data_IF_091155106922
#
_entry.id   IF_091155106922
#
_cell.length_a   1.000
_cell.length_b   1.000
_cell.length_c   1.000
_cell.angle_alpha   90.00
_cell.angle_beta   90.00
_cell.angle_gamma   90.00
#
_symmetry.space_group_name_H-M   'P 1'
#
loop_
_entity.id
_entity.type
_entity.pdbx_description
1 polymer ?
#
# COMPACT_ATOMS: atom_id res chain seq x y z
N UNK A 1 -4.01 7.77 -6.55
CA UNK A 1 -2.60 8.52 -6.02
C UNK A 1 -1.97 7.18 -5.35
N UNK A 2 -0.60 7.24 -5.88
CA UNK A 2 -0.05 5.87 -5.70
C UNK A 2 1.17 6.04 -4.69
N UNK A 3 1.17 4.78 -3.97
CA UNK A 3 2.88 4.37 -3.54
C UNK A 3 3.67 3.95 -4.59
N UNK A 4 5.13 3.93 -5.52
CA UNK A 4 6.21 3.77 -5.82
C UNK A 4 7.18 3.29 -4.88
N UNK A 5 7.41 1.63 -5.25
CA UNK A 5 8.90 1.18 -4.15
C UNK A 5 9.65 0.95 -5.72
N UNK A 6 10.70 1.51 -5.31
CA UNK A 6 12.23 0.53 -6.37
C UNK A 6 12.70 -0.23 -5.62
N UNK A 7 12.71 -1.79 -5.96
CA UNK A 7 13.36 -2.97 -5.32
C UNK A 7 13.12 -3.83 -6.97
N UNK A 8 14.75 -4.44 -6.63
CA UNK A 8 15.18 -5.61 -7.29
C UNK A 8 14.52 -6.83 -6.92
N UNK A 9 13.46 -7.06 -6.20
CA UNK A 9 12.57 -7.86 -5.93
C UNK A 9 11.33 -8.02 -5.68
N UNK A 10 10.75 -7.31 -6.33
CA UNK A 10 9.03 -6.58 -6.32
C UNK A 10 8.37 -7.83 -5.68
N UNK A 11 7.93 -9.14 -6.15
CA UNK A 11 7.19 -10.10 -6.09
C UNK A 11 8.01 -10.36 -4.20
N UNK A 12 8.94 -11.05 -4.23
CA UNK A 12 9.31 -10.94 -2.73
C UNK A 12 9.31 -10.14 -1.41
N UNK A 13 9.45 -8.41 -1.83
CA UNK A 13 8.73 -7.52 -1.02
C UNK A 13 7.23 -7.99 -0.89
N UNK A 14 6.42 -8.34 -1.41
CA UNK A 14 5.06 -8.43 -1.75
C UNK A 14 4.80 -9.34 -0.28
N UNK A 15 5.43 -10.60 -1.10
CA UNK A 15 5.45 -11.95 0.27
C UNK A 15 5.53 -11.27 1.46
N UNK A 16 6.73 -10.74 1.47
CA UNK A 16 7.01 -10.02 2.95
C UNK A 16 6.19 -9.23 3.66
N UNK A 17 6.01 -8.38 2.69
CA UNK A 17 4.80 -7.10 3.60
C UNK A 17 2.99 -8.42 3.96
N UNK A 18 3.18 -9.55 2.96
CA UNK A 18 1.93 -10.20 3.30
C UNK A 18 2.17 -11.03 4.94
N UNK A 19 3.36 -11.39 4.48
CA UNK A 19 3.77 -12.42 5.46
C UNK A 19 3.39 -11.74 7.22
N UNK A 20 4.24 -10.46 7.38
CA UNK A 20 4.19 -9.46 8.30
C UNK A 20 2.94 -9.26 8.61
N UNK A 21 1.82 -8.78 7.96
CA UNK A 21 0.40 -8.51 8.51
C UNK A 21 -0.27 -9.24 8.62
N UNK A 22 0.00 -10.83 8.19
CA UNK A 22 -0.73 -12.22 8.69
C UNK A 22 -0.48 -12.41 9.46
N UNK A 23 0.97 -12.48 10.06
CA UNK A 23 1.17 -12.52 11.17
C UNK A 23 1.05 -11.51 12.71
N UNK A 24 0.74 -10.58 12.72
CA UNK A 24 0.35 -9.01 12.73
C UNK A 24 1.14 -8.45 13.69
N UNK A 25 2.61 -8.76 12.90
CA UNK A 25 3.74 -7.71 13.70
C UNK A 25 3.38 -6.45 12.71
N UNK A 26 3.01 -5.89 11.63
CA UNK A 26 2.66 -5.04 10.55
C UNK A 26 1.54 -4.04 11.66
N UNK A 27 1.78 -3.59 12.96
CA UNK A 27 0.99 -2.91 13.10
C UNK A 27 -0.95 -3.34 13.28
N UNK A 28 -1.32 -2.54 12.48
CA UNK A 28 -2.93 -2.14 12.39
C UNK A 28 -3.35 -2.56 10.91
N UNK A 29 -2.20 -2.85 10.04
CA UNK A 29 -2.75 -3.34 8.74
C UNK A 29 -3.37 -4.94 8.36
N UNK A 30 -4.11 -4.87 7.59
CA UNK A 30 -5.12 -5.87 7.09
C UNK A 30 -5.10 -6.42 6.12
N UNK A 31 -5.10 -7.51 5.21
CA UNK A 31 -4.42 -8.10 4.32
C UNK A 31 -6.35 -8.36 4.19
N UNK A 32 -6.93 -8.08 2.98
CA UNK A 32 -8.27 -8.65 2.67
C UNK A 32 -7.83 -9.94 1.72
N UNK A 33 -8.86 -10.95 1.71
CA UNK A 33 -9.24 -12.13 0.70
C UNK A 33 -8.33 -11.75 -0.67
N UNK A 34 -8.69 -11.03 -0.82
CA UNK A 34 -7.85 -10.62 -2.54
C UNK A 34 -7.02 -9.82 -2.70
N UNK A 35 -5.88 -9.73 -1.44
CA UNK A 35 -4.54 -9.46 -1.62
C UNK A 35 -4.46 -7.96 -1.36
N UNK A 36 -5.64 -7.27 -1.02
CA UNK A 36 -5.19 -5.49 -0.87
C UNK A 36 -4.99 -5.48 0.76
N UNK A 37 -4.80 -4.34 0.98
CA UNK A 37 -4.44 -3.77 2.42
C UNK A 37 -5.22 -2.72 2.87
N UNK A 38 -5.45 -2.64 3.98
CA UNK A 38 -6.84 -1.79 4.40
C UNK A 38 -6.22 -1.72 6.24
N UNK A 39 -6.06 -0.22 6.19
CA UNK A 39 -5.64 0.02 7.75
C UNK A 39 -6.95 -0.41 8.54
N UNK A 40 -6.78 -1.14 9.66
CA UNK A 40 -8.00 -1.89 10.45
C UNK A 40 -8.37 -1.38 11.78
N UNK A 41 -7.27 -0.10 12.03
CA UNK A 41 -8.24 0.76 13.48
C UNK A 41 -9.82 1.52 13.09
N UNK A 42 -10.50 1.44 14.17
CA UNK A 42 -11.82 1.71 14.38
C UNK A 42 -12.21 2.61 13.19
N UNK A 43 -11.69 3.65 13.57
CA UNK A 43 -12.05 4.93 12.73
C UNK A 43 -11.98 4.76 11.16
N UNK A 44 -10.47 4.02 10.72
CA UNK A 44 -10.66 4.20 9.41
C UNK A 44 -10.72 2.85 7.97
N UNK A 45 -10.99 1.47 9.41
CA UNK A 45 -11.40 0.29 8.81
C UNK A 45 -12.22 0.49 7.58
N UNK A 46 -11.46 -0.31 6.63
CA UNK A 46 -12.38 -0.43 5.46
C UNK A 46 -13.14 1.06 4.61
N UNK A 47 -11.88 2.13 4.77
CA UNK A 47 -12.49 3.27 4.39
C UNK A 47 -11.63 3.90 2.72
N UNK A 48 -10.70 3.05 2.79
CA UNK A 48 -9.75 2.80 1.82
C UNK A 48 -9.01 1.08 1.48
N UNK A 49 -8.35 1.09 0.38
CA UNK A 49 -7.39 0.19 0.40
C UNK A 49 -6.54 0.28 -0.50
N UNK A 50 -5.35 -0.33 -0.29
CA UNK A 50 -4.21 -0.24 -1.48
C UNK A 50 -4.37 -1.51 -2.34
N UNK A 51 -4.24 -1.51 -3.79
CA UNK A 51 -4.29 -2.46 -4.49
C UNK A 51 -2.40 -2.45 -4.64
N UNK A 52 -1.74 -4.21 -4.30
CA UNK A 52 -0.15 -4.23 -4.91
C UNK A 52 -0.49 -4.44 -6.60
N UNK A 53 0.45 -4.38 -7.30
CA UNK A 53 0.74 -4.48 -8.53
C UNK A 53 2.13 -4.81 -8.48
N UNK A 54 2.99 -5.56 -9.10
CA UNK A 54 4.16 -5.97 -9.60
C UNK A 54 4.67 -5.56 -11.34
N UNK A 55 5.57 -5.05 -10.99
CA UNK A 55 5.63 -4.50 -12.78
C UNK A 55 7.79 -4.92 -12.82
N UNK A 56 7.53 -5.84 -13.12
CA UNK A 56 8.87 -6.81 -13.63
C UNK A 56 9.94 -5.54 -13.67
N UNK A 57 9.55 -5.02 -15.11
CA UNK A 57 10.55 -4.73 -15.96
C UNK A 57 10.84 -3.30 -15.64
N UNK A 58 10.77 -2.76 -15.15
CA UNK A 58 10.36 -1.23 -14.06
C UNK A 58 11.21 -1.77 -12.52
N UNK A 59 11.36 -3.07 -12.20
CA UNK A 59 11.69 -3.00 -11.06
C UNK A 59 10.65 -2.46 -9.88
N UNK A 60 9.62 -2.63 -9.75
CA UNK A 60 8.72 -1.80 -9.12
C UNK A 60 7.58 -3.17 -8.58
N UNK A 61 7.00 -2.01 -7.13
CA UNK A 61 5.70 -2.76 -6.80
C UNK A 61 5.31 -1.52 -6.37
N UNK A 62 3.97 -1.40 -6.84
CA UNK A 62 3.08 -0.61 -6.46
C UNK A 62 2.18 -0.71 -6.16
N UNK A 63 1.35 0.47 -5.35
CA UNK A 63 0.55 0.13 -4.21
C UNK A 63 -0.81 1.43 -4.88
N UNK A 64 -1.78 0.79 -5.71
CA UNK A 64 -2.56 1.91 -6.12
C UNK A 64 -4.25 1.89 -5.11
N UNK A 65 -4.02 3.68 -4.41
CA UNK A 65 -5.10 3.65 -3.59
C UNK A 65 -6.39 3.49 -4.49
N UNK A 66 -7.49 2.83 -3.45
CA UNK A 66 -9.18 2.33 -4.22
C UNK A 66 -9.74 2.87 -2.56
N UNK A 67 -10.91 3.38 -3.29
CA UNK A 67 -11.97 4.03 -2.33
C UNK A 67 -13.08 2.79 -2.36
N UNK A 68 -13.64 2.75 -0.82
CA UNK A 68 -14.41 1.97 -0.92
C UNK A 68 -16.15 2.06 -1.63
N UNK A 69 -17.06 0.96 -1.52
CA UNK A 69 -17.73 0.96 -2.92
C UNK A 69 -18.76 2.10 -3.13
N UNK A 70 -19.48 2.76 -1.53
CA UNK A 70 -20.00 3.48 -1.56
C UNK A 70 -19.60 4.94 -1.38
N UNK A 71 -18.08 5.09 -1.22
CA UNK A 71 -17.25 6.28 -0.79
C UNK A 71 -17.51 6.95 -2.35
N UNK A 72 -18.06 8.38 -2.81
CA UNK A 72 -17.43 9.23 -3.69
C UNK A 72 -16.23 9.45 -4.30
N UNK A 73 -15.85 10.23 -3.36
CA UNK A 73 -13.89 10.50 -3.65
C UNK A 73 -13.20 9.75 -2.38
N UNK A 74 -12.05 10.08 -2.76
CA UNK A 74 -11.08 9.90 -1.72
C UNK A 74 -10.67 11.42 -1.53
N UNK A 75 -10.45 11.97 0.11
CA UNK A 75 -10.08 13.21 0.64
C UNK A 75 -8.92 13.09 0.39
N UNK A 76 -8.33 14.35 0.47
CA UNK A 76 -6.92 14.95 1.02
C UNK A 76 -6.33 14.07 1.98
N UNK A 77 -7.18 14.62 3.55
CA UNK A 77 -6.83 13.52 4.67
C UNK A 77 -6.62 11.98 4.82
N UNK A 78 -7.57 11.53 4.08
CA UNK A 78 -7.91 10.14 3.70
C UNK A 78 -6.66 9.06 3.07
N UNK A 79 -6.20 10.11 1.88
CA UNK A 79 -5.45 9.68 1.11
C UNK A 79 -3.85 9.61 1.94
N UNK A 80 -3.62 10.91 2.36
CA UNK A 80 -2.52 11.21 3.04
C UNK A 80 -2.54 10.41 4.49
N UNK A 81 -3.29 10.08 4.95
CA UNK A 81 -2.89 9.50 6.46
C UNK A 81 -2.47 7.64 5.94
N UNK A 82 -3.35 7.06 4.62
CA UNK A 82 -3.09 5.34 3.86
C UNK A 82 -1.87 5.91 3.78
N UNK A 83 -1.21 6.90 2.82
CA UNK A 83 0.02 6.60 2.56
C UNK A 83 1.69 6.84 3.21
N UNK A 84 0.72 7.96 4.43
CA UNK A 84 1.86 7.65 5.53
C UNK A 84 2.49 6.56 6.14
N UNK A 85 1.07 5.73 6.76
CA UNK A 85 1.09 4.57 7.81
C UNK A 85 1.56 3.74 6.51
N UNK A 86 1.29 3.82 5.69
CA UNK A 86 2.04 2.31 4.45
C UNK A 86 4.02 2.74 4.47
N UNK A 87 3.89 4.07 4.34
CA UNK A 87 5.47 4.68 4.10
C UNK A 87 6.18 4.21 5.32
N UNK A 88 5.53 4.82 6.57
CA UNK A 88 6.23 4.32 8.03
C UNK A 88 6.48 2.58 8.13
N UNK A 89 5.64 1.71 7.64
CA UNK A 89 5.87 0.49 7.87
C UNK A 89 6.92 -0.10 6.76
N UNK A 90 6.74 0.21 5.44
CA UNK A 90 7.97 0.15 4.79
C UNK A 90 9.11 0.36 5.30
N UNK A 91 9.31 2.03 5.48
CA UNK A 91 10.25 2.00 6.38
C UNK A 91 11.28 1.54 7.79
N UNK A 92 9.93 1.18 8.74
CA UNK A 92 10.18 0.57 10.07
C UNK A 92 10.75 -0.74 9.81
N UNK A 93 10.12 -1.43 8.76
CA UNK A 93 10.54 -3.22 8.46
C UNK A 93 11.02 -3.51 7.30
N UNK A 94 11.43 -2.98 6.45
CA UNK A 94 11.41 -3.28 4.92
C UNK A 94 12.57 -2.27 4.27
N UNK A 95 13.30 -1.60 4.86
CA UNK A 95 14.28 -0.55 4.28
C UNK A 95 15.05 -1.24 4.23
N UNK A 96 15.48 -2.67 3.86
CA UNK A 96 16.74 -2.96 3.54
C UNK A 96 16.29 -4.05 2.21
N UNK A 97 15.24 -3.83 2.04
CA UNK A 97 14.55 -4.55 0.77
C UNK A 97 14.11 -3.49 -0.24
N UNK A 98 14.42 -2.44 -0.24
CA UNK A 98 14.17 -1.22 -1.43
C UNK A 98 15.06 -0.65 -1.49
N UNK A 99 15.20 0.73 -2.82
CA UNK A 99 15.89 1.31 -3.01
C UNK A 99 15.28 3.21 -2.44
N UNK A 100 13.88 2.70 -3.23
CA UNK A 100 13.34 4.32 -3.02
C UNK A 100 11.85 4.02 -2.98
N UNK A 101 10.92 5.12 -1.80
CA UNK A 101 9.91 5.00 -2.18
C UNK A 101 9.13 6.80 -2.48
N UNK A 102 8.10 6.54 -3.37
CA UNK A 102 7.23 7.85 -3.73
C UNK A 102 6.22 7.56 -3.67
N UNK A 103 5.75 8.80 -3.20
CA UNK A 103 3.74 9.02 -3.16
C UNK A 103 3.67 10.02 -4.54
N UNK A 104 2.42 10.09 -4.55
CA UNK A 104 1.99 10.72 -5.95
C UNK A 104 0.59 11.62 -5.83
N UNK A 105 0.83 12.51 -5.46
CA UNK A 105 -0.06 13.25 -5.64
C UNK A 105 -1.63 13.57 -6.51
N UNK A 106 -1.12 12.98 -7.51
CA UNK A 106 -2.25 12.76 -8.81
C UNK A 106 -1.89 11.27 -8.84
N UNK A 107 -3.44 11.21 -9.88
CA UNK A 107 -3.89 9.25 -10.49
C UNK A 107 -2.16 8.94 -10.68
N UNK A 108 -2.13 7.89 -10.64
CA UNK A 108 -1.02 7.35 -11.66
C UNK A 108 -1.56 6.23 -11.95
N UNK A 109 -0.53 5.38 -12.98
CA UNK A 109 -0.85 3.95 -13.88
C UNK A 109 -1.33 2.79 -12.54
N UNK A 110 -0.91 2.59 -11.85
CA UNK A 110 -1.71 1.39 -10.57
C UNK A 110 -2.88 1.95 -9.85
N UNK A 111 -3.28 2.79 -10.25
CA UNK A 111 -4.75 3.47 -9.69
C UNK A 111 -5.91 2.61 -10.59
N UNK A 112 -7.22 1.85 -10.41
CA UNK A 112 -7.98 1.95 -10.88
C UNK A 112 -9.19 2.24 -10.38
N UNK A 113 -9.87 3.40 -11.15
CA UNK A 113 -11.35 4.29 -10.63
C UNK A 113 -12.16 4.30 -11.74
#
# INVERSE_FOLDING_TARGET
>A
MAIIIDTDNPDLLLDKIYEMIDSKKADKWVRTSDGRLTYGTLLWKNEAFFKPQIWVDENQLRFGLLKRKDRKHITSKLYTLFHARLIEMLLSHFDNDFRNITATAKRDEPDRF
#
